data_IF_986044671154
#
_entry.id   IF_986044671154
#
_cell.length_a   1.000
_cell.length_b   1.000
_cell.length_c   1.000
_cell.angle_alpha   90.00
_cell.angle_beta   90.00
_cell.angle_gamma   90.00
#
_symmetry.space_group_name_H-M   'P 1'
#
loop_
_entity.id
_entity.type
_entity.pdbx_description
1 polymer ?
#
# COMPACT_ATOMS: atom_id res chain seq x y z
N UNK A 1 -65.29 -20.32 18.26
CA UNK A 1 -64.58 -20.05 16.90
C UNK A 1 -63.59 -18.77 17.51
N UNK A 2 -62.03 -19.67 17.72
CA UNK A 2 -61.11 -19.04 18.25
C UNK A 2 -60.23 -18.16 17.24
N UNK A 3 -59.98 -17.13 16.68
CA UNK A 3 -59.47 -16.00 16.02
C UNK A 3 -57.76 -16.61 16.23
N UNK A 4 -57.21 -17.14 14.85
CA UNK A 4 -55.77 -17.75 14.43
C UNK A 4 -54.71 -16.28 14.55
N UNK A 5 -54.16 -16.58 15.68
CA UNK A 5 -52.75 -15.79 15.60
C UNK A 5 -51.66 -16.00 14.97
N UNK A 6 -52.07 -15.45 13.57
CA UNK A 6 -51.10 -15.43 12.66
C UNK A 6 -50.25 -14.28 12.92
N UNK A 7 -48.73 -15.67 13.07
CA UNK A 7 -47.54 -14.99 13.70
C UNK A 7 -47.12 -14.73 12.20
N UNK A 8 -47.07 -13.03 12.22
CA UNK A 8 -45.73 -12.46 11.09
C UNK A 8 -44.59 -12.60 11.51
N UNK A 9 -44.34 -13.78 11.91
CA UNK A 9 -42.48 -13.80 11.20
C UNK A 9 -41.84 -13.06 10.38
N UNK A 10 -41.49 -11.87 10.79
CA UNK A 10 -41.06 -10.96 10.47
C UNK A 10 -39.68 -11.60 9.72
N UNK A 11 -39.29 -12.25 8.85
CA UNK A 11 -38.12 -13.38 8.15
C UNK A 11 -37.49 -12.15 7.48
N UNK A 12 -36.92 -10.60 8.32
CA UNK A 12 -35.92 -10.01 7.80
C UNK A 12 -34.89 -10.67 7.24
N UNK A 13 -34.77 -11.01 6.44
CA UNK A 13 -33.38 -11.81 6.00
C UNK A 13 -32.08 -10.75 5.76
N UNK A 14 -31.44 -11.53 6.86
CA UNK A 14 -30.48 -10.20 7.51
C UNK A 14 -29.94 -10.00 6.15
N UNK A 15 -29.91 -8.36 5.57
CA UNK A 15 -29.44 -8.34 4.11
C UNK A 15 -27.70 -8.46 4.59
N UNK A 16 -27.07 -9.33 3.80
CA UNK A 16 -25.43 -9.10 3.99
C UNK A 16 -25.03 -7.82 3.21
N UNK A 17 -24.93 -6.86 4.23
CA UNK A 17 -24.01 -6.28 3.72
C UNK A 17 -23.04 -6.21 3.04
N UNK A 18 -22.67 -5.30 2.12
CA UNK A 18 -21.51 -5.16 1.20
C UNK A 18 -20.12 -5.42 2.29
N UNK A 19 -19.12 -6.17 2.07
CA UNK A 19 -18.18 -6.63 2.31
C UNK A 19 -16.28 -6.28 1.48
N UNK A 20 -15.77 -5.46 2.13
CA UNK A 20 -14.48 -6.17 1.26
C UNK A 20 -13.58 -7.20 1.75
N UNK A 21 -13.37 -8.12 0.40
CA UNK A 21 -12.06 -8.94 1.23
C UNK A 21 -10.84 -8.43 0.29
N UNK A 22 -9.64 -8.90 0.86
CA UNK A 22 -8.65 -8.41 -0.36
C UNK A 22 -8.18 -9.47 -0.75
N UNK A 23 -8.00 -9.67 -2.13
CA UNK A 23 -7.25 -10.93 -2.83
C UNK A 23 -5.84 -11.71 -2.29
N UNK A 24 -5.33 -12.92 -2.18
CA UNK A 24 -4.49 -13.23 -1.82
C UNK A 24 -3.49 -12.43 -2.80
N UNK A 25 -3.50 -12.15 -4.13
CA UNK A 25 -2.48 -11.11 -4.80
C UNK A 25 -2.48 -9.73 -4.59
N UNK A 26 -3.13 -9.32 -4.08
CA UNK A 26 -3.23 -7.99 -3.16
C UNK A 26 -2.09 -8.17 -1.90
N UNK A 27 -2.55 -8.98 -1.16
CA UNK A 27 -1.62 -9.24 0.32
C UNK A 27 -0.70 -9.50 -0.20
N UNK A 28 -0.08 -10.25 -1.26
CA UNK A 28 1.52 -10.99 -1.82
C UNK A 28 1.72 -9.41 -2.58
N UNK A 29 1.39 -8.61 -3.15
CA UNK A 29 1.70 -7.73 -3.42
C UNK A 29 2.28 -6.80 -2.66
N UNK A 30 1.52 -6.66 -1.52
CA UNK A 30 2.03 -5.56 -0.36
C UNK A 30 3.08 -5.59 0.48
N UNK A 31 3.15 -7.54 0.81
CA UNK A 31 4.30 -8.00 1.14
C UNK A 31 4.95 -7.71 0.64
N UNK A 32 5.65 -7.84 -0.52
CA UNK A 32 6.98 -7.34 -0.99
C UNK A 32 6.74 -6.02 -1.52
N UNK A 33 5.89 -5.40 -1.75
CA UNK A 33 6.00 -4.07 -2.21
C UNK A 33 6.33 -2.83 -1.04
N UNK A 34 5.59 -2.90 -0.61
CA UNK A 34 6.01 -2.39 1.22
C UNK A 34 7.61 -2.16 1.92
N UNK A 35 7.91 -3.39 2.00
CA UNK A 35 9.32 -3.31 2.26
C UNK A 35 10.57 -2.40 1.07
N UNK A 36 10.15 -3.11 -0.12
CA UNK A 36 11.05 -2.66 -1.49
C UNK A 36 10.68 -1.23 -1.69
N UNK A 37 9.49 -0.68 -1.62
CA UNK A 37 9.08 0.84 -1.18
C UNK A 37 9.88 1.85 -0.32
N UNK A 38 9.66 0.68 1.02
CA UNK A 38 10.85 1.60 2.27
C UNK A 38 11.86 1.89 1.72
N UNK A 39 12.62 0.72 1.65
CA UNK A 39 14.04 0.35 1.58
C UNK A 39 14.66 1.44 0.32
N UNK A 40 13.70 2.09 -0.98
CA UNK A 40 14.25 2.95 -2.04
C UNK A 40 13.64 4.09 -1.71
N UNK A 41 12.61 4.31 -0.87
CA UNK A 41 12.72 5.66 -0.07
C UNK A 41 13.61 6.23 0.61
N UNK A 42 14.02 5.36 2.06
CA UNK A 42 14.92 5.48 2.52
C UNK A 42 16.10 5.89 1.64
N UNK A 43 17.18 4.80 0.91
CA UNK A 43 17.98 5.63 0.43
C UNK A 43 18.01 7.26 -0.48
N UNK A 44 17.18 7.49 -1.38
CA UNK A 44 16.70 8.47 -1.67
C UNK A 44 16.59 9.67 -0.71
N UNK A 45 15.79 9.58 0.34
CA UNK A 45 15.84 10.53 0.98
C UNK A 45 16.50 11.03 2.39
N UNK A 46 18.03 9.82 2.81
CA UNK A 46 18.58 10.00 2.75
C UNK A 46 20.06 10.18 2.39
N UNK A 47 20.41 10.74 1.28
CA UNK A 47 21.42 10.87 0.44
C UNK A 47 21.92 12.36 0.78
N UNK A 48 22.56 12.42 1.29
CA UNK A 48 23.68 11.21 0.92
C UNK A 48 24.48 10.23 1.60
N UNK A 49 24.11 10.19 2.92
CA UNK A 49 24.71 9.07 3.91
C UNK A 49 24.34 7.51 3.23
N UNK A 50 23.41 7.80 2.20
CA UNK A 50 22.85 6.37 1.69
C UNK A 50 23.58 5.55 0.60
N UNK A 51 24.31 6.68 -0.14
CA UNK A 51 25.22 6.39 -1.47
C UNK A 51 26.43 6.24 -1.03
N UNK A 52 27.01 5.73 -2.38
CA UNK A 52 28.77 4.99 -2.08
C UNK A 52 29.21 6.09 -1.77
N UNK A 53 30.38 5.53 -0.33
CA UNK A 53 30.79 6.23 0.17
C UNK A 53 30.22 7.00 1.53
N UNK A 54 29.03 6.85 1.49
CA UNK A 54 28.06 7.19 3.05
C UNK A 54 28.11 5.81 3.62
N UNK A 55 27.67 6.89 5.33
CA UNK A 55 27.84 5.82 6.70
C UNK A 55 26.75 5.06 6.43
N UNK A 56 25.93 5.36 6.02
CA UNK A 56 24.40 3.75 5.75
C UNK A 56 24.91 3.00 4.61
N UNK A 57 25.41 3.21 3.57
CA UNK A 57 25.60 2.70 2.60
C UNK A 57 26.14 1.40 2.89
N UNK A 58 26.77 0.74 3.80
CA UNK A 58 26.62 -0.74 4.09
C UNK A 58 25.83 -1.13 5.34
N UNK A 59 25.46 -2.17 5.39
CA UNK A 59 25.38 -2.92 4.23
C UNK A 59 24.24 -2.98 3.49
N UNK A 60 23.69 -2.70 3.73
CA UNK A 60 21.82 -2.45 3.42
C UNK A 60 21.54 -2.00 2.04
N UNK A 61 22.39 -0.94 1.58
CA UNK A 61 22.14 0.49 0.23
C UNK A 61 23.14 0.03 -0.95
N UNK A 62 24.54 -1.13 -0.58
CA UNK A 62 25.09 -1.69 -1.30
C UNK A 62 24.99 -1.85 -2.52
N UNK A 63 23.80 -2.37 -2.69
CA UNK A 63 23.44 -2.96 -4.51
C UNK A 63 23.07 -1.47 -5.25
N UNK A 64 22.76 -0.33 -4.13
CA UNK A 64 22.62 1.21 -4.97
C UNK A 64 23.55 1.20 -5.48
N UNK A 65 24.97 0.84 -5.31
CA UNK A 65 26.09 1.12 -5.99
C UNK A 65 25.77 1.22 -7.68
N UNK A 66 25.83 -0.06 -7.71
CA UNK A 66 25.76 -0.35 -9.42
C UNK A 66 24.31 -0.36 -10.00
N UNK A 67 23.36 0.34 -8.87
CA UNK A 67 22.04 0.65 -9.46
C UNK A 67 22.33 2.24 -10.07
N UNK A 68 22.54 2.93 -9.23
CA UNK A 68 22.96 4.39 -9.25
C UNK A 68 24.20 4.65 -10.77
N UNK A 69 24.92 3.33 -11.29
CA UNK A 69 25.69 3.66 -12.37
C UNK A 69 24.62 3.63 -13.64
N UNK A 70 23.81 2.24 -13.20
CA UNK A 70 22.73 1.94 -14.47
C UNK A 70 21.58 3.40 -14.56
N UNK A 71 21.29 3.53 -13.69
CA UNK A 71 19.94 3.96 -13.21
C UNK A 71 20.58 5.51 -12.58
N UNK A 72 20.81 6.98 -13.34
CA UNK A 72 21.30 7.76 -13.67
C UNK A 72 20.78 8.51 -11.98
N UNK A 73 19.27 8.77 -12.39
CA UNK A 73 18.86 9.34 -11.15
C UNK A 73 19.09 8.85 -9.53
N UNK A 74 19.12 7.66 -9.59
CA UNK A 74 19.88 6.94 -8.32
C UNK A 74 21.38 7.15 -7.88
N UNK A 75 21.82 7.94 -8.98
CA UNK A 75 23.49 8.04 -9.11
C UNK A 75 24.12 9.59 -8.75
N UNK A 76 25.57 9.71 -8.55
CA UNK A 76 25.59 10.96 -7.41
C UNK A 76 25.52 12.16 -8.74
N UNK A 77 25.75 12.05 -9.96
CA UNK A 77 25.46 12.75 -10.95
C UNK A 77 24.35 13.65 -10.88
N UNK A 78 22.68 12.81 -10.43
CA UNK A 78 21.38 13.80 -10.88
C UNK A 78 21.67 14.67 -8.93
N UNK A 79 21.84 14.14 -8.16
CA UNK A 79 22.72 14.48 -6.75
C UNK A 79 23.40 15.75 -6.91
N UNK A 80 24.40 15.70 -7.46
CA UNK A 80 25.25 16.93 -7.71
C UNK A 80 24.72 18.10 -8.36
N UNK A 81 23.38 17.51 -9.60
CA UNK A 81 22.55 18.42 -10.21
C UNK A 81 21.73 18.78 -9.51
N UNK A 82 21.33 18.66 -8.06
CA UNK A 82 20.41 19.04 -7.30
C UNK A 82 19.01 19.12 -7.91
N UNK A 83 19.17 17.97 -8.56
CA UNK A 83 17.67 17.09 -9.52
C UNK A 83 16.70 17.03 -7.89
N UNK A 84 15.60 18.00 -8.18
CA UNK A 84 14.34 17.55 -7.04
C UNK A 84 13.69 16.50 -7.58
N UNK A 85 13.16 16.25 -8.76
CA UNK A 85 13.01 15.42 -9.44
C UNK A 85 12.41 13.66 -8.56
N UNK A 86 13.90 12.99 -8.90
CA UNK A 86 14.24 11.63 -7.80
C UNK A 86 13.43 11.63 -6.13
N UNK A 87 13.81 12.95 -5.01
CA UNK A 87 13.17 13.44 -4.24
C UNK A 87 11.90 13.30 -4.29
N UNK A 88 11.68 13.93 -4.96
CA UNK A 88 10.11 14.02 -5.14
C UNK A 88 9.36 12.72 -5.05
N UNK A 89 9.80 12.53 -6.30
CA UNK A 89 9.26 10.16 -6.70
C UNK A 89 9.27 9.87 -4.79
N UNK A 90 10.33 10.10 -4.70
CA UNK A 90 10.60 9.24 -3.09
C UNK A 90 9.45 9.66 -2.31
N UNK A 91 9.43 11.15 -2.27
CA UNK A 91 8.25 11.48 -1.03
C UNK A 91 6.82 10.95 -1.13
N UNK A 92 6.35 10.82 -2.88
CA UNK A 92 4.99 10.01 -2.95
C UNK A 92 5.56 8.25 -2.97
N UNK A 93 6.75 8.06 -2.71
CA UNK A 93 6.47 6.34 -2.42
C UNK A 93 6.40 6.33 -0.71
N UNK A 94 6.74 7.72 -0.15
CA UNK A 94 6.33 7.39 1.50
C UNK A 94 4.85 7.57 1.53
N UNK A 95 3.98 8.57 0.97
CA UNK A 95 2.84 8.75 0.68
C UNK A 95 2.06 7.51 0.44
N UNK A 96 2.28 6.53 -0.33
CA UNK A 96 1.94 5.33 -1.31
C UNK A 96 1.96 4.39 0.11
N UNK A 97 3.11 4.34 0.66
CA UNK A 97 3.33 3.38 1.76
C UNK A 97 2.38 3.17 3.04
N UNK A 98 2.38 4.52 2.91
CA UNK A 98 1.37 4.93 4.52
C UNK A 98 -0.01 4.96 4.17
N UNK A 99 -0.44 4.92 2.82
CA UNK A 99 -1.78 4.38 2.57
C UNK A 99 -2.03 3.21 2.44
N UNK A 100 -0.84 2.65 1.92
CA UNK A 100 -1.11 1.14 2.11
C UNK A 100 -0.93 0.02 3.44
N UNK A 101 -0.11 1.36 4.30
CA UNK A 101 -0.13 1.09 5.99
C UNK A 101 -1.62 0.90 6.26
N UNK A 102 -2.40 2.09 5.81
CA UNK A 102 -3.82 2.64 6.48
C UNK A 102 -4.54 1.33 6.03
N UNK A 103 -4.44 0.92 5.08
CA UNK A 103 -5.43 -0.22 4.39
C UNK A 103 -5.22 -1.09 5.00
N UNK A 104 -4.16 -1.93 5.01
CA UNK A 104 -3.57 -3.30 5.58
C UNK A 104 -4.27 -2.81 7.25
N UNK A 105 -4.10 -2.02 7.93
CA UNK A 105 -4.53 -1.75 9.25
C UNK A 105 -5.71 -2.06 9.58
N UNK A 106 -6.59 -0.96 8.70
CA UNK A 106 -7.95 -1.06 8.85
C UNK A 106 -8.59 -2.46 8.62
N UNK A 107 -8.07 -3.08 7.40
CA UNK A 107 -8.33 -4.62 7.28
C UNK A 107 -7.94 -5.65 8.20
N UNK A 108 -6.99 -5.59 8.90
CA UNK A 108 -6.78 -5.88 10.38
C UNK A 108 -7.11 -5.95 11.77
N UNK A 109 -8.10 -4.53 11.84
CA UNK A 109 -8.14 -3.75 12.73
C UNK A 109 -9.83 -4.46 12.65
N UNK A 110 -10.59 -4.11 11.24
CA UNK A 110 -11.82 -4.16 11.98
C UNK A 110 -12.45 -5.43 10.47
N UNK A 111 -11.73 -6.05 10.35
CA UNK A 111 -11.85 -7.45 9.57
C UNK A 111 -12.90 -8.66 10.37
N UNK A 112 -13.80 -9.02 10.11
CA UNK A 112 -14.42 -9.70 10.66
C UNK A 112 -13.40 -10.87 10.91
N UNK A 113 -13.63 -11.99 11.81
CA UNK A 113 -12.89 -13.11 12.30
C UNK A 113 -13.74 -14.24 10.86
N UNK A 114 -12.59 -15.10 10.19
CA UNK A 114 -13.06 -15.68 9.37
C UNK A 114 -13.99 -16.95 9.83
N UNK A 115 -15.60 -17.60 9.45
CA UNK A 115 -15.65 -18.74 9.88
C UNK A 115 -14.84 -19.62 9.11
N UNK A 116 -15.03 -21.13 9.60
CA UNK A 116 -13.99 -21.96 8.66
C UNK A 116 -14.16 -22.27 7.48
N UNK A 117 -12.96 -22.14 6.60
CA UNK A 117 -12.91 -21.92 5.40
C UNK A 117 -13.27 -20.56 4.57
N UNK A 118 -13.61 -19.18 5.60
CA UNK A 118 -13.91 -17.80 5.08
C UNK A 118 -12.82 -17.31 5.06
N UNK A 119 -12.77 -16.05 4.05
CA UNK A 119 -11.53 -15.26 4.83
C UNK A 119 -12.24 -13.77 5.40
N UNK A 120 -11.24 -13.16 5.77
CA UNK A 120 -11.23 -12.16 6.40
C UNK A 120 -12.36 -10.80 5.57
N UNK A 121 -13.35 -10.35 6.08
CA UNK A 121 -13.65 -9.23 5.22
C UNK A 121 -13.66 -8.46 5.99
N UNK A 122 -14.20 -7.15 5.43
CA UNK A 122 -14.59 -5.79 6.41
C UNK A 122 -15.61 -4.97 5.82
N UNK A 123 -16.75 -5.02 5.90
CA UNK A 123 -18.35 -4.53 6.16
C UNK A 123 -18.12 -3.29 6.31
N UNK A 124 -19.43 -2.41 5.84
CA UNK A 124 -19.77 -1.44 5.71
C UNK A 124 -19.03 0.09 5.12
N UNK A 125 -19.32 0.82 5.99
CA UNK A 125 -18.58 1.99 5.96
C UNK A 125 -16.72 2.34 5.76
N UNK A 126 -16.33 0.81 6.47
CA UNK A 126 -14.68 0.86 6.93
C UNK A 126 -14.38 0.15 5.65
N UNK A 127 -15.13 -1.00 5.12
CA UNK A 127 -14.45 -1.72 4.16
C UNK A 127 -14.79 -0.78 2.88
N UNK A 128 -15.77 0.38 2.49
CA UNK A 128 -15.35 1.22 1.27
C UNK A 128 -14.67 1.73 1.56
N UNK A 129 -13.66 2.68 2.66
CA UNK A 129 -12.53 3.33 2.87
C UNK A 129 -11.79 2.80 2.46
N UNK A 130 -11.50 1.57 3.20
CA UNK A 130 -10.32 0.56 2.69
C UNK A 130 -10.40 0.38 1.01
N UNK A 131 -11.37 -0.03 0.42
CA UNK A 131 -11.24 -0.14 -1.01
C UNK A 131 -10.82 1.32 -2.02
N UNK A 132 -11.46 2.48 -1.13
CA UNK A 132 -10.86 3.84 -1.80
C UNK A 132 -9.66 4.65 -1.22
N UNK A 133 -8.93 3.88 -0.20
CA UNK A 133 -7.80 4.03 0.14
C UNK A 133 -7.01 3.21 -0.73
N UNK A 134 -6.91 2.29 -0.85
CA UNK A 134 -6.49 0.92 -1.66
C UNK A 134 -5.85 1.71 -3.53
N UNK A 135 -7.18 2.31 -3.94
CA UNK A 135 -7.56 2.58 -5.05
C UNK A 135 -6.58 3.60 -5.03
N UNK A 136 -7.28 4.51 -4.41
CA UNK A 136 -5.91 5.98 -4.41
C UNK A 136 -4.46 5.82 -4.67
N UNK A 137 -4.09 4.61 -4.02
CA UNK A 137 -3.12 4.74 -3.60
C UNK A 137 -2.43 3.92 -5.04
N UNK A 138 -3.41 3.29 -5.80
CA UNK A 138 -2.61 2.10 -7.22
C UNK A 138 -2.59 3.10 -7.89
N UNK A 139 -3.25 4.16 -7.64
CA UNK A 139 -3.77 5.20 -9.13
C UNK A 139 -2.41 5.98 -8.74
N UNK A 140 -1.59 6.52 -7.93
CA UNK A 140 -0.90 7.03 -7.49
C UNK A 140 0.48 6.01 -7.81
N UNK A 141 0.68 5.32 -7.52
CA UNK A 141 1.74 3.98 -8.28
C UNK A 141 1.69 4.62 -9.62
N UNK A 142 0.59 4.21 -10.83
CA UNK A 142 0.56 4.28 -11.93
C UNK A 142 1.08 5.98 -12.28
N UNK A 143 0.49 7.12 -11.80
CA UNK A 143 1.20 7.96 -12.13
C UNK A 143 2.03 8.37 -12.14
N UNK A 144 2.72 8.02 -11.06
CA UNK A 144 4.42 7.97 -11.10
C UNK A 144 5.00 7.16 -11.90
N UNK A 145 4.78 5.92 -12.06
CA UNK A 145 5.58 5.32 -13.75
C UNK A 145 5.31 6.37 -14.77
N UNK A 146 4.18 6.35 -14.88
CA UNK A 146 3.83 7.29 -15.96
C UNK A 146 4.50 8.17 -16.25
N UNK A 147 5.18 8.78 -15.00
CA UNK A 147 5.81 10.45 -14.92
C UNK A 147 7.21 9.98 -15.04
N UNK A 148 7.64 9.07 -14.42
CA UNK A 148 9.08 8.85 -14.47
C UNK A 148 9.24 8.22 -15.89
N UNK A 149 8.54 7.06 -16.56
CA UNK A 149 8.67 7.05 -18.38
C UNK A 149 8.66 8.56 -18.84
N UNK A 150 8.10 9.16 -18.95
CA UNK A 150 7.82 10.30 -19.61
C UNK A 150 9.05 11.26 -20.06
#
# INVERSE_FOLDING_TARGET
MAPRSGSSGNNVASQGGWAHTPSTLILLWMAVSLPLVVWDTGYMLLRPHTMPGGRLHYPVWVPYALYGEVDHMYGSKQWNLRNPFAAGQSIMNAVETLLYLVYLGLWYAYGSPPAPGARRAVGGRVGGLAVLIGFSAAVMTVSKTVLYCA
#
